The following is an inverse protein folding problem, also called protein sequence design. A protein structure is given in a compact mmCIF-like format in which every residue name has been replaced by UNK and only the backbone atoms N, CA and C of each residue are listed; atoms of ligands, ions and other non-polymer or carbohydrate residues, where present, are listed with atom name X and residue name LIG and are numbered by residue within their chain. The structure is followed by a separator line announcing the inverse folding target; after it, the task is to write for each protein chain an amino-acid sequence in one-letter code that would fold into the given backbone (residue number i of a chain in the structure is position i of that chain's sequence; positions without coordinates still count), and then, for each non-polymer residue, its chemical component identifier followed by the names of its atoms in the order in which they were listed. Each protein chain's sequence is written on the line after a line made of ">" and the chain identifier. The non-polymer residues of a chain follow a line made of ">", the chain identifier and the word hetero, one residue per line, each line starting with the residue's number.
data_IF_540257106620
#
_entry.id   IF_540257106620
#
_cell.length_a   1.000
_cell.length_b   1.000
_cell.length_c   1.000
_cell.angle_alpha   90.00
_cell.angle_beta   90.00
_cell.angle_gamma   90.00
#
_symmetry.space_group_name_H-M   'P 1'
#
loop_
_entity.id
_entity.type
_entity.pdbx_description
1 polymer ?
#
# COMPACT_ATOMS: atom_id res chain seq x y z
N UNK A 1 -32.25 -26.01 22.63
CA UNK A 1 -32.31 -24.67 23.34
C UNK A 1 -31.09 -24.49 24.11
N UNK A 2 -30.16 -24.34 24.27
CA UNK A 2 -29.00 -24.28 25.43
C UNK A 2 -28.18 -22.95 25.15
N UNK A 3 -28.37 -21.48 25.55
CA UNK A 3 -27.78 -20.65 25.00
C UNK A 3 -26.22 -20.37 25.94
N UNK A 4 -25.30 -19.13 25.14
CA UNK A 4 -24.28 -18.52 26.02
C UNK A 4 -23.28 -19.25 26.35
N UNK A 5 -22.07 -18.85 26.13
CA UNK A 5 -21.39 -17.85 27.03
C UNK A 5 -20.65 -17.49 25.48
N UNK A 6 -20.11 -16.20 25.20
CA UNK A 6 -18.94 -15.46 24.63
C UNK A 6 -18.20 -15.17 25.93
N UNK A 7 -16.78 -15.46 25.79
CA UNK A 7 -15.85 -14.21 26.54
C UNK A 7 -14.99 -13.84 25.82
N UNK A 8 -14.94 -12.70 25.59
CA UNK A 8 -14.16 -11.69 25.23
C UNK A 8 -13.07 -11.66 26.10
N UNK A 9 -11.70 -11.53 25.74
CA UNK A 9 -10.25 -11.01 26.59
C UNK A 9 -9.39 -10.31 25.59
N UNK A 10 -9.80 -8.69 25.46
CA UNK A 10 -8.97 -8.32 25.49
C UNK A 10 -7.23 -8.04 25.68
N UNK A 11 -6.68 -7.48 24.89
CA UNK A 11 -5.14 -7.85 25.78
C UNK A 11 -4.04 -7.14 26.32
N UNK A 12 -3.34 -7.42 27.57
CA UNK A 12 -2.57 -7.17 28.20
C UNK A 12 -1.23 -6.97 27.51
N UNK A 13 -0.84 -5.99 27.69
CA UNK A 13 0.46 -5.75 27.47
C UNK A 13 1.88 -6.33 27.96
N UNK A 14 2.67 -6.91 27.40
CA UNK A 14 3.90 -6.78 27.70
C UNK A 14 4.92 -6.41 27.26
N UNK A 15 5.71 -5.40 28.82
CA UNK A 15 6.61 -5.02 28.57
C UNK A 15 7.42 -5.18 28.58
N UNK A 16 8.78 -5.11 27.60
CA UNK A 16 10.66 -6.31 27.74
C UNK A 16 11.36 -5.50 28.82
N UNK A 17 11.33 -6.28 29.65
CA UNK A 17 12.24 -5.46 30.98
C UNK A 17 13.54 -6.42 30.12
N UNK A 18 14.33 -5.69 29.96
CA UNK A 18 15.67 -5.61 29.28
C UNK A 18 16.71 -5.50 30.78
N UNK A 19 16.77 -6.89 31.38
CA UNK A 19 17.62 -7.62 32.38
C UNK A 19 18.98 -7.89 31.75
N UNK A 20 19.74 -6.37 32.32
CA UNK A 20 21.26 -5.99 32.70
C UNK A 20 22.29 -7.48 33.09
N UNK A 21 23.08 -7.93 32.75
CA UNK A 21 23.60 -8.94 33.37
C UNK A 21 25.34 -8.35 33.26
N UNK A 22 26.02 -8.14 34.31
CA UNK A 22 27.30 -7.52 33.92
C UNK A 22 28.09 -8.00 33.81
N UNK A 23 29.23 -7.00 33.33
CA UNK A 23 31.06 -7.73 32.78
C UNK A 23 31.41 -5.93 32.97
N UNK A 24 32.52 -6.47 33.95
CA UNK A 24 33.37 -5.37 34.29
C UNK A 24 34.35 -4.57 33.38
N UNK A 25 34.13 -3.39 33.21
CA UNK A 25 35.17 -2.77 32.98
C UNK A 25 34.96 -0.68 33.67
N UNK A 26 35.15 -1.07 34.87
CA UNK A 26 35.65 0.99 35.45
C UNK A 26 36.36 1.56 34.22
N UNK A 27 36.64 2.76 34.67
CA UNK A 27 37.40 4.00 34.34
C UNK A 27 36.90 4.28 33.04
N UNK A 28 36.48 5.54 32.89
CA UNK A 28 37.35 6.96 33.39
C UNK A 28 36.42 7.80 33.40
N UNK A 29 36.12 8.65 34.49
CA UNK A 29 35.01 10.06 34.18
C UNK A 29 35.90 10.81 33.82
N UNK A 30 36.15 12.30 32.78
CA UNK A 30 36.59 12.86 32.51
C UNK A 30 35.87 13.62 30.96
N UNK A 31 34.41 14.33 31.36
CA UNK A 31 34.65 15.72 31.91
C UNK A 31 34.29 16.64 30.98
N UNK A 32 33.46 16.82 29.86
CA UNK A 32 33.38 17.65 28.85
C UNK A 32 32.05 18.45 28.61
N UNK A 33 31.67 19.67 29.49
CA UNK A 33 30.58 20.22 29.35
C UNK A 33 30.58 21.06 28.45
N UNK A 34 29.38 21.52 27.93
CA UNK A 34 29.15 22.27 26.61
C UNK A 34 29.18 21.89 24.78
N UNK A 35 28.38 21.46 24.51
CA UNK A 35 27.23 22.89 23.74
C UNK A 35 25.91 21.90 22.70
N UNK A 36 24.99 22.89 23.70
CA UNK A 36 23.74 22.74 23.32
C UNK A 36 23.58 23.31 21.93
N UNK A 37 23.45 23.38 20.71
CA UNK A 37 23.01 23.87 19.94
C UNK A 37 21.78 23.78 19.90
N UNK A 38 20.96 25.01 20.32
CA UNK A 38 19.46 25.64 19.54
C UNK A 38 19.63 25.37 18.28
N UNK A 39 19.56 24.77 17.53
CA UNK A 39 18.93 25.06 16.29
C UNK A 39 17.71 26.27 16.12
N UNK A 40 18.13 27.38 15.95
CA UNK A 40 17.24 28.43 15.47
C UNK A 40 16.97 27.82 13.87
N UNK A 41 16.01 26.85 13.35
CA UNK A 41 15.93 26.60 12.24
C UNK A 41 15.00 28.22 12.05
N UNK A 42 15.32 28.55 10.54
CA UNK A 42 14.74 29.57 10.22
C UNK A 42 13.55 29.57 10.14
N UNK A 43 12.38 30.55 10.72
CA UNK A 43 11.31 30.53 11.10
C UNK A 43 10.82 30.34 9.54
N UNK A 44 9.20 29.06 9.20
CA UNK A 44 9.23 28.37 8.09
C UNK A 44 8.74 29.84 7.84
N UNK A 45 9.30 30.53 6.86
CA UNK A 45 8.49 31.68 5.90
C UNK A 45 6.57 31.16 6.11
N UNK A 46 5.64 31.16 6.64
CA UNK A 46 4.42 31.17 6.73
C UNK A 46 4.19 31.68 4.93
N UNK A 47 4.17 30.85 3.73
CA UNK A 47 3.53 31.21 3.06
C UNK A 47 1.85 31.66 2.92
N UNK A 48 1.78 33.02 3.06
CA UNK A 48 0.56 33.12 3.00
C UNK A 48 -0.68 32.94 2.02
N UNK A 49 -1.18 31.74 1.92
CA UNK A 49 -1.83 31.67 0.90
C UNK A 49 -3.00 32.66 0.76
N UNK A 50 -3.05 33.22 -0.36
CA UNK A 50 -4.14 33.56 -0.88
C UNK A 50 -5.51 33.09 -0.74
N UNK A 51 -6.22 33.85 -0.12
CA UNK A 51 -7.20 33.40 0.61
C UNK A 51 -8.44 32.77 -0.44
N UNK A 52 -8.20 31.84 -1.13
CA UNK A 52 -9.32 31.37 -2.19
C UNK A 52 -10.49 31.30 -1.50
N UNK A 53 -11.25 32.43 -2.26
CA UNK A 53 -13.07 32.38 -1.88
C UNK A 53 -13.28 31.22 -1.84
N UNK A 54 -13.95 30.43 -0.65
CA UNK A 54 -14.60 28.90 -1.55
C UNK A 54 -16.00 29.28 -2.07
N UNK A 55 -16.02 28.98 -2.83
CA UNK A 55 -17.44 28.80 -3.98
C UNK A 55 -17.76 27.48 -3.83
N UNK A 56 -19.13 27.64 -3.76
CA UNK A 56 -20.20 26.69 -2.99
C UNK A 56 -20.31 26.08 -4.34
N UNK A 57 -20.07 24.80 -4.29
CA UNK A 57 -20.43 23.08 -5.08
C UNK A 57 -21.30 23.91 -6.19
N UNK A 58 -22.96 23.94 -5.46
CA UNK A 58 -23.92 23.80 -5.84
C UNK A 58 -24.53 25.34 -7.04
N UNK A 59 -23.58 25.95 -6.45
CA UNK A 59 -23.50 27.75 -7.35
C UNK A 59 -23.05 27.91 -7.96
N UNK A 60 -22.19 27.13 -8.56
CA UNK A 60 -21.02 27.59 -9.86
C UNK A 60 -21.31 26.18 -10.97
N UNK A 61 -21.43 26.62 -12.15
CA UNK A 61 -21.80 25.92 -13.13
C UNK A 61 -20.78 24.95 -13.99
N UNK A 62 -19.29 26.04 -13.64
CA UNK A 62 -18.54 25.36 -13.68
C UNK A 62 -18.04 23.91 -12.88
N UNK A 63 -18.01 24.20 -11.75
CA UNK A 63 -17.95 22.89 -10.53
C UNK A 63 -18.95 21.79 -11.02
N UNK A 64 -20.48 22.19 -11.28
CA UNK A 64 -21.31 21.02 -11.47
C UNK A 64 -21.19 20.53 -12.92
N UNK A 65 -20.51 20.72 -13.56
CA UNK A 65 -19.79 20.30 -14.86
C UNK A 65 -18.56 19.56 -14.25
N UNK A 66 -17.92 19.85 -13.93
CA UNK A 66 -16.67 19.02 -13.28
C UNK A 66 -17.10 18.00 -12.72
N UNK A 67 -17.95 17.90 -11.79
CA UNK A 67 -18.59 16.69 -10.81
C UNK A 67 -19.35 15.76 -12.06
N UNK A 68 -20.15 16.14 -12.97
CA UNK A 68 -20.49 15.57 -14.05
C UNK A 68 -19.69 14.47 -14.77
N UNK A 69 -18.80 14.99 -15.25
CA UNK A 69 -17.40 14.55 -15.54
C UNK A 69 -16.53 13.79 -14.85
N UNK A 70 -16.46 13.80 -13.37
CA UNK A 70 -16.05 13.14 -12.22
C UNK A 70 -16.83 11.75 -12.03
N UNK A 71 -18.26 11.69 -12.32
CA UNK A 71 -19.20 10.62 -12.16
C UNK A 71 -18.89 9.97 -13.74
N UNK A 72 -19.31 10.10 -14.43
CA UNK A 72 -19.15 9.86 -16.30
C UNK A 72 -17.95 8.69 -16.02
N UNK A 73 -16.92 9.03 -15.61
CA UNK A 73 -15.69 8.56 -15.63
C UNK A 73 -15.30 7.73 -14.38
N UNK A 74 -15.80 7.76 -13.39
CA UNK A 74 -15.75 7.09 -12.01
C UNK A 74 -15.68 5.66 -12.04
N UNK A 75 -16.35 5.47 -13.09
CA UNK A 75 -16.38 3.25 -13.12
C UNK A 75 -15.34 2.34 -14.25
N UNK A 76 -14.86 3.83 -15.29
CA UNK A 76 -14.02 3.55 -15.87
C UNK A 76 -12.89 3.29 -15.68
N UNK A 77 -12.56 4.76 -14.90
CA UNK A 77 -11.15 5.31 -13.87
C UNK A 77 -10.96 3.70 -12.85
N UNK A 78 -11.95 3.27 -12.08
CA UNK A 78 -11.94 2.23 -11.34
C UNK A 78 -11.84 0.87 -11.74
N UNK A 79 -12.44 0.37 -12.89
CA UNK A 79 -12.18 -0.72 -13.89
C UNK A 79 -10.30 -0.99 -14.23
N UNK A 80 -9.87 0.61 -14.37
CA UNK A 80 -8.66 0.29 -14.92
C UNK A 80 -7.60 0.37 -13.71
N UNK A 81 -8.02 0.74 -12.35
CA UNK A 81 -7.38 0.73 -11.42
C UNK A 81 -7.30 -1.22 -10.97
N UNK A 82 -8.40 -2.02 -11.31
CA UNK A 82 -8.57 -2.83 -10.72
C UNK A 82 -7.80 -3.93 -12.05
N UNK A 83 -7.69 -3.61 -13.01
CA UNK A 83 -7.04 -3.92 -14.17
C UNK A 83 -5.58 -3.99 -13.97
N UNK A 84 -5.00 -2.63 -13.51
CA UNK A 84 -4.15 -2.82 -13.26
C UNK A 84 -3.15 -3.50 -12.21
N UNK A 85 -4.15 -3.66 -10.79
CA UNK A 85 -4.10 -4.82 -9.76
C UNK A 85 -3.75 -6.21 -10.38
N UNK A 86 -4.72 -7.00 -11.23
CA UNK A 86 -4.42 -7.73 -11.51
C UNK A 86 -3.42 -7.63 -12.43
N UNK A 87 -3.00 -7.12 -13.22
CA UNK A 87 -2.16 -7.76 -14.02
C UNK A 87 -0.67 -7.08 -12.96
N UNK A 88 -0.36 -6.59 -12.11
CA UNK A 88 0.84 -6.44 -10.95
C UNK A 88 0.96 -7.73 -10.02
N UNK A 89 -0.42 -8.18 -9.54
CA UNK A 89 -0.35 -9.59 -8.63
C UNK A 89 -0.32 -10.83 -8.70
N UNK A 90 -0.96 -10.95 -10.07
CA UNK A 90 -1.55 -12.10 -10.51
C UNK A 90 -0.48 -12.87 -11.40
N UNK A 91 0.21 -12.29 -12.03
CA UNK A 91 1.01 -13.32 -13.36
C UNK A 91 1.66 -14.13 -12.82
N UNK A 92 2.33 -14.01 -11.75
CA UNK A 92 3.38 -15.12 -10.85
C UNK A 92 2.52 -16.26 -10.64
N UNK A 93 1.20 -15.89 -10.00
CA UNK A 93 0.27 -17.05 -9.77
C UNK A 93 -0.55 -17.90 -10.36
N UNK A 94 -0.43 -17.06 -11.80
CA UNK A 94 -1.23 -17.87 -12.79
C UNK A 94 -0.25 -18.82 -13.79
N UNK A 95 1.59 -18.42 -13.72
CA UNK A 95 2.58 -18.99 -14.03
C UNK A 95 2.55 -20.83 -13.43
N UNK A 96 2.10 -20.53 -12.25
CA UNK A 96 2.52 -21.14 -11.36
C UNK A 96 1.43 -22.36 -11.25
N UNK A 97 0.40 -22.25 -11.05
CA UNK A 97 -0.91 -22.71 -11.61
C UNK A 97 -1.43 -23.36 -12.79
N UNK A 98 -1.51 -22.28 -14.02
CA UNK A 98 -1.46 -22.97 -14.99
C UNK A 98 -0.99 -22.50 -16.20
N UNK A 99 0.64 -21.92 -15.37
CA UNK A 99 1.08 -21.42 -16.67
C UNK A 99 2.12 -22.76 -18.00
N UNK A 100 1.81 -24.48 -17.56
CA UNK A 100 1.66 -25.34 -18.09
C UNK A 100 0.39 -26.59 -17.49
N UNK A 101 0.68 -27.15 -18.94
CA UNK A 101 -0.19 -28.48 -19.16
C UNK A 101 0.03 -29.26 -17.68
N UNK A 102 0.88 -29.58 -17.52
CA UNK A 102 1.42 -30.54 -16.52
C UNK A 102 0.92 -29.87 -14.88
N UNK A 103 1.86 -28.51 -14.62
CA UNK A 103 0.99 -27.69 -13.58
C UNK A 103 -0.33 -27.52 -13.28
N UNK A 104 -1.37 -27.59 -14.42
CA UNK A 104 -3.13 -27.38 -14.16
C UNK A 104 -3.00 -28.48 -14.31
N UNK A 105 -2.88 -29.59 -14.61
CA UNK A 105 -3.21 -30.92 -14.52
C UNK A 105 -3.13 -31.78 -12.77
N UNK A 106 -1.66 -31.11 -12.88
CA UNK A 106 -1.31 -31.62 -10.93
C UNK A 106 -2.14 -30.54 -9.98
N UNK A 107 -2.92 -29.43 -10.32
CA UNK A 107 -3.61 -28.50 -9.95
C UNK A 107 -4.99 -28.82 -10.01
N UNK A 108 -5.45 -29.80 -10.49
CA UNK A 108 -7.19 -30.43 -11.14
C UNK A 108 -7.31 -29.23 -11.66
N UNK A 109 -7.30 -28.21 -12.64
CA UNK A 109 -7.44 -27.27 -12.65
C UNK A 109 -8.23 -28.39 -14.62
N UNK A 110 -9.85 -27.49 -14.41
CA UNK A 110 -10.21 -27.64 -15.94
C UNK A 110 -9.45 -27.28 -17.39
N UNK A 111 -9.10 -27.59 -18.28
CA UNK A 111 -8.68 -27.52 -19.51
C UNK A 111 -9.17 -25.87 -20.17
N UNK A 112 -10.10 -25.76 -19.62
CA UNK A 112 -10.42 -24.49 -20.21
C UNK A 112 -10.52 -23.39 -19.24
N UNK A 113 -9.98 -23.42 -18.09
CA UNK A 113 -9.85 -22.93 -17.05
C UNK A 113 -8.04 -22.27 -17.50
N UNK A 114 -7.42 -23.63 -17.65
CA UNK A 114 -5.93 -23.62 -18.10
C UNK A 114 -5.59 -23.09 -19.18
N UNK A 115 -6.14 -22.93 -20.28
CA UNK A 115 -6.28 -22.29 -21.74
C UNK A 115 -6.28 -20.90 -21.38
N UNK A 116 -7.79 -20.29 -20.50
CA UNK A 116 -8.04 -18.76 -20.19
C UNK A 116 -6.54 -18.30 -19.27
N UNK A 117 -6.40 -19.12 -18.38
CA UNK A 117 -4.88 -18.63 -17.81
C UNK A 117 -3.80 -18.22 -18.69
N UNK A 118 -3.52 -19.50 -19.64
CA UNK A 118 -2.39 -19.17 -20.67
C UNK A 118 -2.83 -18.17 -21.40
N UNK A 119 -3.66 -18.00 -22.08
CA UNK A 119 -4.45 -16.63 -22.96
C UNK A 119 -4.18 -15.30 -22.15
N UNK A 120 -4.53 -15.62 -20.82
CA UNK A 120 -4.47 -14.16 -19.83
C UNK A 120 -3.19 -13.54 -19.70
N UNK A 121 -1.67 -14.45 -19.64
CA UNK A 121 -0.51 -14.68 -19.55
C UNK A 121 -0.18 -13.55 -20.73
N UNK A 122 -0.28 -14.67 -22.04
CA UNK A 122 0.10 -14.23 -23.07
C UNK A 122 -0.29 -12.40 -23.64
N UNK A 123 -1.53 -12.13 -22.92
CA UNK A 123 -1.85 -10.78 -23.46
C UNK A 123 -1.54 -9.73 -22.40
N UNK A 124 -0.91 -10.25 -21.41
CA UNK A 124 -0.11 -9.07 -20.32
C UNK A 124 1.29 -9.16 -19.77
N UNK A 125 1.80 -10.25 -19.69
CA UNK A 125 3.27 -10.91 -19.37
C UNK A 125 4.34 -10.12 -19.47
N UNK A 126 4.35 -9.36 -21.12
CA UNK A 126 5.09 -8.24 -21.95
C UNK A 126 4.67 -7.16 -21.09
N UNK A 127 3.97 -6.32 -20.89
CA UNK A 127 3.85 -4.92 -20.36
C UNK A 127 4.66 -4.40 -19.55
N UNK A 128 6.08 -4.06 -19.66
CA UNK A 128 6.60 -3.24 -18.41
C UNK A 128 5.69 -2.20 -17.86
N UNK A 129 5.24 -2.42 -16.76
CA UNK A 129 4.29 -1.67 -15.71
C UNK A 129 4.54 0.28 -15.82
N UNK A 130 3.87 0.73 -15.49
CA UNK A 130 4.44 2.50 -16.04
C UNK A 130 4.81 2.57 -14.80
N UNK A 131 6.19 3.35 -14.50
CA UNK A 131 6.91 3.36 -13.29
C UNK A 131 7.89 2.59 -12.50
N UNK A 132 7.83 1.16 -13.14
CA UNK A 132 8.57 0.28 -13.02
C UNK A 132 9.99 0.62 -13.50
N UNK A 133 11.20 0.78 -13.14
CA UNK A 133 12.26 1.08 -14.08
C UNK A 133 12.87 -0.63 -14.12
N UNK A 134 13.25 -0.71 -14.97
CA UNK A 134 14.00 -1.50 -15.22
C UNK A 134 15.06 -2.10 -14.50
N UNK A 135 14.95 -3.12 -13.46
CA UNK A 135 16.65 -3.00 -12.91
C UNK A 135 17.74 -3.91 -13.67
N UNK A 136 18.54 -2.97 -14.51
CA UNK A 136 19.70 -3.45 -15.36
C UNK A 136 20.89 -4.14 -14.46
#
# INVERSE_FOLDING_TARGET
>A
MVAARCVASSPSNTSVDASTSGGRRAMLLLGFSTLAVAAAGPAAAQLERPTNKEVDNDTSPFIQELLRRTEEKREERKQQRLNDYYKRNFPEYFKFDGGSEAAATARGLSPETAAAMRKWLEDNEDQPMPGLRKRD
#
